data_IF_876230095713
#
_entry.id   IF_876230095713
#
_cell.length_a   1.000
_cell.length_b   1.000
_cell.length_c   1.000
_cell.angle_alpha   90.00
_cell.angle_beta   90.00
_cell.angle_gamma   90.00
#
_symmetry.space_group_name_H-M   'P 1'
#
loop_
_entity.id
_entity.type
_entity.pdbx_description
1 polymer ?
#
# COMPACT_ATOMS: atom_id res chain seq x y z
N UNK A 1 11.82 12.55 -6.84
CA UNK A 1 11.21 11.54 -7.15
C UNK A 1 9.88 12.05 -5.78
N UNK A 2 8.87 11.89 -6.07
CA UNK A 2 7.88 12.55 -5.07
C UNK A 2 7.30 11.05 -4.50
N UNK A 3 7.23 10.85 -3.33
CA UNK A 3 6.92 9.62 -2.40
C UNK A 3 6.12 10.29 -1.70
N UNK A 4 4.41 9.81 -1.81
CA UNK A 4 3.40 10.43 -0.82
C UNK A 4 2.57 9.35 -0.55
N UNK A 5 2.37 9.83 0.76
CA UNK A 5 2.09 8.78 1.80
C UNK A 5 0.67 8.85 2.48
N UNK A 6 0.23 7.97 2.72
CA UNK A 6 -1.06 8.31 3.67
C UNK A 6 -1.32 7.14 4.31
N UNK A 7 -1.69 7.72 5.55
CA UNK A 7 -2.48 6.53 6.45
C UNK A 7 -3.98 6.22 6.13
N UNK A 8 -4.42 4.51 6.53
CA UNK A 8 -5.29 4.33 5.81
C UNK A 8 -5.66 3.53 7.02
N UNK A 9 -6.93 2.86 7.18
CA UNK A 9 -7.59 1.90 8.27
C UNK A 9 -8.24 0.56 7.06
N UNK A 10 -7.37 -0.71 7.81
CA UNK A 10 -7.91 -1.63 6.71
C UNK A 10 -8.13 -2.71 8.18
N UNK A 11 -9.11 -3.53 7.89
CA UNK A 11 -9.87 -4.64 8.99
C UNK A 11 -9.42 -3.92 10.52
N UNK A 12 -9.97 -2.47 10.55
CA UNK A 12 -10.14 -2.32 11.86
C UNK A 12 -8.84 -1.50 12.55
N UNK A 13 -7.32 -1.50 11.85
CA UNK A 13 -6.41 -1.73 12.32
C UNK A 13 -5.70 -0.28 11.23
N UNK A 14 -4.89 0.77 11.70
CA UNK A 14 -4.43 1.74 11.38
C UNK A 14 -2.68 1.18 10.47
N UNK A 15 -2.91 1.46 9.55
CA UNK A 15 -1.64 0.90 8.48
C UNK A 15 -0.97 2.57 7.51
N UNK A 16 0.09 2.31 7.30
CA UNK A 16 0.82 3.78 6.66
C UNK A 16 1.41 2.86 5.19
N UNK A 17 0.81 3.93 4.09
CA UNK A 17 0.99 3.54 2.69
C UNK A 17 1.94 4.39 2.56
N UNK A 18 2.84 4.11 1.64
CA UNK A 18 4.22 4.84 1.35
C UNK A 18 4.17 4.18 -0.34
N UNK A 19 3.50 5.26 -0.91
CA UNK A 19 3.97 4.82 -2.52
C UNK A 19 4.83 5.80 -3.15
N UNK A 20 5.56 5.50 -3.77
CA UNK A 20 6.88 6.09 -4.36
C UNK A 20 6.47 5.75 -6.14
N UNK A 21 6.28 6.53 -7.13
CA UNK A 21 6.19 6.48 -8.86
C UNK A 21 7.95 6.12 -9.11
N UNK A 22 7.81 4.74 -9.75
CA UNK A 22 8.95 3.67 -10.16
C UNK A 22 9.12 4.51 -11.51
N UNK A 23 8.43 5.32 -12.39
CA UNK A 23 8.08 4.99 -13.52
C UNK A 23 7.38 4.02 -14.35
N UNK A 24 7.26 4.00 -15.66
CA UNK A 24 6.43 3.06 -16.69
C UNK A 24 5.25 2.57 -16.33
N UNK A 25 4.64 4.06 -15.43
CA UNK A 25 3.32 3.71 -14.65
C UNK A 25 2.95 2.83 -14.00
N UNK A 26 4.34 3.02 -13.10
CA UNK A 26 4.03 1.42 -11.62
C UNK A 26 4.70 2.51 -10.70
N UNK A 27 3.87 1.99 -9.21
CA UNK A 27 4.19 2.82 -8.07
C UNK A 27 4.73 1.67 -6.96
N UNK A 28 6.14 2.40 -6.67
CA UNK A 28 6.09 0.86 -5.44
C UNK A 28 5.62 1.21 -4.47
N UNK A 29 4.72 0.41 -3.62
CA UNK A 29 3.94 0.34 -2.06
C UNK A 29 4.24 -0.10 -1.12
N UNK A 30 4.99 0.64 -0.05
CA UNK A 30 4.80 -0.10 1.14
C UNK A 30 4.36 0.27 2.04
N UNK A 31 3.74 -0.90 2.61
CA UNK A 31 2.90 -0.86 3.96
C UNK A 31 3.40 -1.09 5.31
N UNK A 32 3.35 -0.29 6.07
CA UNK A 32 4.08 -0.74 7.47
C UNK A 32 3.03 -0.44 8.45
N UNK A 33 3.43 -1.09 9.52
CA UNK A 33 2.46 -0.95 10.86
C UNK A 33 2.96 0.08 12.16
N UNK A 34 2.65 1.05 12.34
CA UNK A 34 3.69 1.77 12.95
C UNK A 34 5.08 1.32 12.29
N UNK A 35 6.46 1.25 13.18
CA UNK A 35 7.67 1.17 12.76
C UNK A 35 7.87 0.24 11.76
N UNK A 36 6.93 -1.43 11.54
CA UNK A 36 7.35 -2.30 10.86
C UNK A 36 6.74 -2.35 9.27
N UNK A 37 7.83 -2.34 8.82
CA UNK A 37 7.17 -2.72 7.41
C UNK A 37 6.24 -4.09 7.04
N UNK A 38 5.10 -4.41 7.11
CA UNK A 38 4.19 -5.36 7.12
C UNK A 38 4.82 -5.42 5.15
N UNK A 39 4.02 -5.35 4.21
CA UNK A 39 4.63 -5.94 3.05
C UNK A 39 4.98 -4.56 2.01
N UNK A 40 5.38 -5.06 0.99
CA UNK A 40 5.97 -4.50 -0.34
C UNK A 40 5.54 -4.96 -1.78
N UNK A 41 4.53 -4.17 -2.43
CA UNK A 41 4.25 -5.01 -3.99
C UNK A 41 4.04 -3.22 -4.44
N UNK A 42 4.27 -3.55 -5.83
CA UNK A 42 3.94 -2.64 -7.49
C UNK A 42 2.70 -3.09 -7.98
N UNK A 43 1.92 -1.72 -7.74
CA UNK A 43 0.55 -1.47 -8.85
C UNK A 43 1.22 -0.55 -9.41
N UNK A 44 0.73 -0.75 -10.81
CA UNK A 44 0.27 -0.65 -12.14
C UNK A 44 -0.92 0.44 -11.91
N UNK A 45 -0.52 1.77 -12.18
CA UNK A 45 -1.99 2.48 -12.12
C UNK A 45 -1.21 4.01 -12.96
N UNK A 46 -2.24 5.00 -13.75
CA UNK A 46 -2.16 5.65 -14.04
C UNK A 46 -2.07 7.10 -12.97
N UNK A 47 -2.77 7.47 -12.29
CA UNK A 47 -2.99 8.25 -11.31
C UNK A 47 -2.58 7.65 -9.81
N UNK A 48 -1.84 8.36 -8.92
CA UNK A 48 -1.41 8.50 -7.29
C UNK A 48 -3.01 8.20 -6.47
N UNK A 49 -3.66 8.61 -7.18
CA UNK A 49 -4.98 7.94 -6.61
C UNK A 49 -5.32 6.66 -6.23
N UNK A 50 -5.65 6.36 -7.68
CA UNK A 50 -5.96 5.09 -7.92
C UNK A 50 -4.73 4.25 -7.66
N UNK A 51 -3.55 4.36 -6.90
CA UNK A 51 -2.91 3.42 -6.70
C UNK A 51 -3.15 3.23 -5.19
N UNK A 52 -3.74 4.27 -4.14
CA UNK A 52 -3.86 3.85 -2.83
C UNK A 52 -5.35 2.74 -2.64
N UNK A 53 -6.36 3.00 -3.72
CA UNK A 53 -7.58 2.38 -3.91
C UNK A 53 -7.62 0.83 -3.38
N UNK A 54 -6.23 0.21 -5.00
CA UNK A 54 -5.69 -0.70 -5.66
C UNK A 54 -4.49 -1.42 -4.35
N UNK A 55 -3.79 -0.67 -3.78
CA UNK A 55 -3.04 -0.90 -2.83
C UNK A 55 -3.89 -1.38 -1.48
N UNK A 56 -4.90 -0.56 -1.35
CA UNK A 56 -5.33 -0.96 -0.41
C UNK A 56 -6.86 -1.95 -0.13
N UNK A 57 -7.15 -2.44 -1.74
CA UNK A 57 -7.87 -3.40 -1.91
C UNK A 57 -7.23 -4.57 -1.84
N UNK A 58 -6.28 -4.68 -2.33
CA UNK A 58 -5.12 -5.69 -2.68
C UNK A 58 -4.41 -6.07 -1.01
N UNK A 59 -3.63 -4.86 -0.62
CA UNK A 59 -3.53 -5.74 1.47
C UNK A 59 -4.86 -5.79 2.16
N UNK A 60 -5.60 -5.56 1.82
CA UNK A 60 -7.32 -6.06 2.85
C UNK A 60 -7.51 -7.14 2.34
N UNK A 61 -7.32 -8.03 1.13
CA UNK A 61 -7.24 -9.17 0.69
C UNK A 61 -6.60 -10.15 1.21
N UNK A 62 -5.40 -9.59 1.20
CA UNK A 62 -3.86 -10.05 2.05
C UNK A 62 -3.89 -10.52 3.43
N UNK A 63 -4.63 -9.37 3.98
CA UNK A 63 -4.84 -9.23 5.33
C UNK A 63 -6.24 -11.04 5.84
N UNK A 64 -7.21 -10.51 4.93
CA UNK A 64 -8.38 -11.23 5.25
C UNK A 64 -8.11 -13.22 4.78
N UNK A 65 -7.16 -12.83 3.76
CA UNK A 65 -6.59 -14.00 3.28
C UNK A 65 -5.41 -14.71 3.94
N UNK A 66 -5.13 -14.18 5.05
CA UNK A 66 -3.99 -14.52 6.20
C UNK A 66 -2.77 -14.60 5.82
N UNK A 67 -2.13 -14.17 4.11
CA UNK A 67 -1.00 -14.05 3.76
C UNK A 67 -0.04 -12.63 4.29
N UNK A 68 -0.87 -11.87 5.58
CA UNK A 68 -0.61 -11.22 6.53
C UNK A 68 -0.74 -11.27 7.42
N UNK A 69 0.52 -11.65 8.80
CA UNK A 69 0.49 -11.67 10.04
C UNK A 69 0.48 -10.46 10.73
N UNK A 70 -0.18 -9.94 11.06
CA UNK A 70 -0.24 -8.19 11.43
C UNK A 70 -0.75 -8.59 12.90
#
# INVERSE_FOLDING_TARGET
MSTVERNMNVNGREYHFATTYDGDSQYNVQVRSGDKVVTMFKIAAESEEEVFDAAKAHFSADVEMGNINV
#
